data_IF_299187627163
#
_entry.id   IF_299187627163
#
_cell.length_a   1.000
_cell.length_b   1.000
_cell.length_c   1.000
_cell.angle_alpha   90.00
_cell.angle_beta   90.00
_cell.angle_gamma   90.00
#
_symmetry.space_group_name_H-M   'P 1'
#
loop_
_entity.id
_entity.type
_entity.pdbx_description
1 polymer ?
2 non-polymer ?
3 non-polymer ?
4 water ?
#
# COMPACT_ATOMS: atom_id res chain seq x y z
N UNK A 2 5.73 -20.71 34.31
CA UNK A 2 6.34 -19.71 35.24
C UNK A 2 5.83 -18.30 34.93
N UNK A 3 5.85 -17.93 33.66
CA UNK A 3 5.40 -16.62 33.23
C UNK A 3 3.89 -16.58 33.05
N UNK A 4 3.28 -15.44 33.36
CA UNK A 4 1.84 -15.28 33.22
C UNK A 4 1.44 -15.17 31.75
N UNK A 5 0.36 -15.84 31.39
CA UNK A 5 -0.13 -15.82 30.01
C UNK A 5 -0.98 -14.59 29.76
N UNK A 6 -0.75 -13.93 28.63
CA UNK A 6 -1.51 -12.74 28.27
C UNK A 6 -2.93 -13.11 27.86
N UNK A 7 -3.85 -12.14 27.88
CA UNK A 7 -5.24 -12.45 27.49
C UNK A 7 -5.27 -12.92 26.04
N UNK A 8 -6.06 -13.96 25.77
CA UNK A 8 -6.17 -14.53 24.43
C UNK A 8 -7.59 -14.42 23.90
N UNK A 9 -7.74 -13.98 22.66
CA UNK A 9 -9.07 -13.83 22.07
C UNK A 9 -9.71 -15.20 21.84
N UNK A 10 -11.04 -15.24 21.85
CA UNK A 10 -11.81 -16.46 21.66
C UNK A 10 -11.58 -17.09 20.29
N UNK A 11 -12.00 -18.35 20.14
CA UNK A 11 -11.83 -19.05 18.88
C UNK A 11 -10.43 -19.61 18.72
N UNK A 12 -10.00 -19.77 17.47
CA UNK A 12 -8.66 -20.28 17.20
C UNK A 12 -8.46 -21.75 17.48
N UNK A 13 -9.51 -22.53 17.22
CA UNK A 13 -9.43 -23.97 17.46
C UNK A 13 -9.11 -24.77 16.20
N UNK A 14 -8.61 -24.10 15.17
CA UNK A 14 -8.25 -24.75 13.91
C UNK A 14 -6.80 -25.23 13.98
N UNK A 15 -6.36 -25.96 12.96
CA UNK A 15 -5.00 -26.48 12.93
C UNK A 15 -3.90 -25.51 13.34
N UNK A 16 -3.89 -24.32 12.76
CA UNK A 16 -2.86 -23.35 13.12
C UNK A 16 -3.36 -22.20 13.98
N UNK A 17 -4.22 -22.53 14.94
CA UNK A 17 -4.75 -21.51 15.84
C UNK A 17 -5.73 -20.57 15.15
N UNK A 18 -5.41 -19.28 15.18
CA UNK A 18 -6.27 -18.28 14.55
C UNK A 18 -5.84 -17.97 13.12
N UNK A 19 -4.81 -18.67 12.63
CA UNK A 19 -4.32 -18.41 11.28
C UNK A 19 -5.41 -18.55 10.21
N UNK A 20 -6.23 -19.59 10.31
CA UNK A 20 -7.29 -19.81 9.33
C UNK A 20 -8.27 -18.63 9.29
N UNK A 21 -8.62 -18.10 10.46
CA UNK A 21 -9.55 -16.98 10.52
C UNK A 21 -8.84 -15.71 10.03
N UNK A 22 -7.55 -15.60 10.30
CA UNK A 22 -6.78 -14.45 9.87
C UNK A 22 -6.77 -14.39 8.35
N UNK A 23 -6.80 -15.56 7.71
CA UNK A 23 -6.81 -15.64 6.26
C UNK A 23 -8.18 -15.32 5.67
N UNK A 24 -9.24 -15.63 6.40
CA UNK A 24 -10.60 -15.40 5.92
C UNK A 24 -11.21 -14.04 6.29
N UNK A 25 -10.98 -13.58 7.50
CA UNK A 25 -11.53 -12.31 7.96
C UNK A 25 -10.62 -11.70 9.03
N UNK A 26 -9.43 -11.22 8.61
CA UNK A 26 -8.47 -10.63 9.54
C UNK A 26 -8.97 -9.42 10.33
N UNK A 27 -9.75 -8.56 9.67
CA UNK A 27 -10.25 -7.38 10.36
C UNK A 27 -11.24 -7.78 11.46
N UNK A 28 -12.10 -8.75 11.17
CA UNK A 28 -13.06 -9.21 12.15
C UNK A 28 -12.34 -9.82 13.35
N UNK A 29 -11.27 -10.54 13.08
CA UNK A 29 -10.48 -11.15 14.14
C UNK A 29 -9.82 -10.09 15.02
N UNK A 30 -9.18 -9.11 14.39
CA UNK A 30 -8.51 -8.06 15.14
C UNK A 30 -9.47 -7.21 15.94
N UNK A 31 -10.67 -6.99 15.42
CA UNK A 31 -11.66 -6.19 16.13
C UNK A 31 -12.15 -6.98 17.35
N UNK A 32 -12.27 -8.30 17.21
CA UNK A 32 -12.71 -9.12 18.35
C UNK A 32 -11.67 -9.09 19.46
N UNK A 33 -10.39 -9.03 19.09
CA UNK A 33 -9.34 -8.96 20.09
C UNK A 33 -9.58 -7.72 20.95
N UNK A 34 -9.81 -6.57 20.30
CA UNK A 34 -10.05 -5.33 21.03
C UNK A 34 -11.36 -5.34 21.80
N UNK A 35 -12.42 -5.85 21.19
CA UNK A 35 -13.73 -5.90 21.85
C UNK A 35 -13.72 -6.74 23.12
N UNK A 36 -13.06 -7.90 23.06
CA UNK A 36 -13.00 -8.80 24.21
C UNK A 36 -11.94 -8.50 25.25
N UNK A 37 -10.77 -8.04 24.80
CA UNK A 37 -9.65 -7.81 25.71
C UNK A 37 -9.15 -6.39 25.94
N UNK A 38 -9.47 -5.46 25.04
CA UNK A 38 -9.02 -4.10 25.23
C UNK A 38 -7.81 -3.71 24.41
N UNK A 39 -6.96 -2.84 24.97
CA UNK A 39 -5.78 -2.34 24.28
C UNK A 39 -4.65 -3.33 24.05
N UNK A 40 -4.61 -4.41 24.84
CA UNK A 40 -3.58 -5.43 24.70
C UNK A 40 -4.23 -6.81 24.70
N UNK A 41 -4.11 -7.51 23.58
CA UNK A 41 -4.69 -8.83 23.47
C UNK A 41 -3.90 -9.69 22.51
N UNK A 42 -4.10 -11.01 22.55
CA UNK A 42 -3.35 -11.87 21.66
C UNK A 42 -4.17 -12.87 20.85
N UNK A 43 -3.57 -13.34 19.77
CA UNK A 43 -4.17 -14.38 18.94
C UNK A 43 -3.01 -15.26 18.50
N UNK A 44 -3.32 -16.50 18.14
CA UNK A 44 -2.28 -17.45 17.75
C UNK A 44 -2.13 -17.57 16.24
N UNK A 45 -0.93 -17.30 15.75
CA UNK A 45 -0.63 -17.40 14.32
C UNK A 45 0.32 -18.58 14.16
N UNK A 46 -0.25 -19.77 13.99
CA UNK A 46 0.54 -20.99 13.84
C UNK A 46 1.34 -21.17 15.13
N UNK A 47 2.66 -21.26 15.01
CA UNK A 47 3.48 -21.44 16.20
C UNK A 47 3.95 -20.14 16.84
N UNK A 48 3.31 -19.04 16.47
CA UNK A 48 3.68 -17.73 17.00
C UNK A 48 2.52 -17.03 17.71
N UNK A 49 2.82 -16.31 18.78
CA UNK A 49 1.80 -15.57 19.48
C UNK A 49 1.90 -14.12 19.01
N UNK A 50 0.77 -13.53 18.64
CA UNK A 50 0.77 -12.15 18.20
C UNK A 50 0.11 -11.31 19.28
N UNK A 51 0.85 -10.31 19.77
CA UNK A 51 0.35 -9.40 20.78
C UNK A 51 -0.15 -8.19 20.00
N UNK A 52 -1.47 -8.08 19.89
CA UNK A 52 -2.08 -6.98 19.15
C UNK A 52 -2.39 -5.80 20.06
N UNK A 53 -1.75 -4.68 19.76
CA UNK A 53 -1.90 -3.45 20.52
C UNK A 53 -2.87 -2.52 19.81
N UNK A 54 -3.64 -1.75 20.58
CA UNK A 54 -4.58 -0.80 20.00
C UNK A 54 -4.81 0.34 20.98
N UNK A 55 -5.30 1.47 20.50
CA UNK A 55 -5.51 2.61 21.38
C UNK A 55 -4.28 3.49 21.39
N UNK A 56 -4.45 4.76 21.76
CA UNK A 56 -3.33 5.70 21.75
C UNK A 56 -2.11 5.31 22.59
N UNK A 57 -2.34 4.89 23.84
CA UNK A 57 -1.24 4.53 24.73
C UNK A 57 -0.39 3.37 24.21
N UNK A 58 -1.05 2.26 23.87
CA UNK A 58 -0.35 1.09 23.37
C UNK A 58 0.32 1.35 22.02
N UNK A 59 -0.38 2.06 21.13
CA UNK A 59 0.18 2.39 19.83
C UNK A 59 1.43 3.27 19.96
N UNK A 60 1.42 4.19 20.93
CA UNK A 60 2.57 5.07 21.14
C UNK A 60 3.80 4.21 21.45
N UNK A 61 3.62 3.21 22.31
CA UNK A 61 4.72 2.32 22.66
C UNK A 61 5.22 1.62 21.40
N UNK A 62 4.29 1.10 20.62
CA UNK A 62 4.61 0.38 19.40
C UNK A 62 5.42 1.22 18.41
N UNK A 63 4.91 2.40 18.09
CA UNK A 63 5.56 3.26 17.11
C UNK A 63 6.84 3.98 17.53
N UNK A 64 6.99 4.25 18.82
CA UNK A 64 8.18 4.96 19.28
C UNK A 64 9.33 4.01 19.59
N UNK A 65 9.05 2.71 19.56
CA UNK A 65 10.07 1.71 19.85
C UNK A 65 11.12 1.64 18.74
N UNK A 66 12.38 1.55 19.14
CA UNK A 66 13.46 1.47 18.16
C UNK A 66 13.65 0.03 17.73
N UNK A 67 14.41 -0.18 16.65
CA UNK A 67 14.67 -1.52 16.13
C UNK A 67 15.35 -2.40 17.17
N UNK A 68 15.90 -1.78 18.20
CA UNK A 68 16.58 -2.48 19.27
C UNK A 68 15.57 -3.15 20.20
N UNK A 69 14.38 -2.58 20.28
CA UNK A 69 13.32 -3.11 21.14
C UNK A 69 12.30 -3.92 20.36
N UNK A 70 11.77 -3.34 19.28
CA UNK A 70 10.80 -4.01 18.43
C UNK A 70 11.38 -4.02 17.02
N UNK A 71 11.86 -5.18 16.59
CA UNK A 71 12.50 -5.33 15.28
C UNK A 71 11.55 -5.66 14.14
N UNK A 72 11.65 -4.87 13.07
CA UNK A 72 10.81 -5.05 11.88
C UNK A 72 11.47 -6.01 10.89
N UNK A 73 12.79 -6.14 11.00
CA UNK A 73 13.60 -6.97 10.12
C UNK A 73 13.03 -8.33 9.68
N UNK A 74 12.65 -9.17 10.63
CA UNK A 74 12.13 -10.49 10.28
C UNK A 74 10.64 -10.67 10.57
N UNK A 75 9.91 -9.56 10.63
CA UNK A 75 8.47 -9.63 10.93
C UNK A 75 7.59 -9.91 9.72
N UNK A 76 8.14 -9.81 8.52
CA UNK A 76 7.38 -10.02 7.30
C UNK A 76 8.01 -11.09 6.39
N UNK A 77 8.00 -12.35 6.83
CA UNK A 77 8.58 -13.49 6.10
C UNK A 77 8.08 -13.73 4.68
N UNK A 78 6.86 -13.30 4.37
CA UNK A 78 6.29 -13.49 3.05
C UNK A 78 7.02 -12.67 1.98
N UNK A 79 7.86 -11.73 2.40
CA UNK A 79 8.61 -10.92 1.44
C UNK A 79 9.95 -11.53 1.04
N UNK A 80 10.47 -12.45 1.85
CA UNK A 80 11.77 -13.05 1.56
C UNK A 80 11.86 -13.71 0.18
N UNK A 81 10.91 -14.60 -0.17
CA UNK A 81 10.94 -15.26 -1.47
C UNK A 81 10.66 -14.31 -2.64
N UNK A 82 9.99 -13.21 -2.35
CA UNK A 82 9.65 -12.23 -3.39
C UNK A 82 10.87 -11.42 -3.80
N UNK A 83 11.61 -10.90 -2.84
CA UNK A 83 12.81 -10.13 -3.16
C UNK A 83 13.92 -11.07 -3.60
N UNK A 84 13.95 -12.26 -3.01
CA UNK A 84 14.97 -13.24 -3.36
C UNK A 84 16.34 -12.88 -2.83
N UNK A 95 19.23 0.41 5.91
CA UNK A 95 20.15 0.60 4.79
C UNK A 95 19.47 0.29 3.46
N UNK A 96 18.36 -0.45 3.52
CA UNK A 96 17.61 -0.79 2.32
C UNK A 96 16.97 0.44 1.70
N UNK A 97 16.41 1.31 2.54
CA UNK A 97 15.78 2.52 2.05
C UNK A 97 16.82 3.43 1.42
N UNK A 98 17.99 3.50 2.06
CA UNK A 98 19.07 4.34 1.57
C UNK A 98 19.58 3.85 0.22
N UNK A 99 19.56 2.54 0.04
CA UNK A 99 20.05 1.93 -1.19
C UNK A 99 18.96 1.79 -2.25
N UNK A 100 17.74 1.52 -1.81
CA UNK A 100 16.65 1.30 -2.76
C UNK A 100 15.55 2.35 -2.89
N UNK A 101 15.37 3.20 -1.89
CA UNK A 101 14.27 4.17 -1.94
C UNK A 101 14.55 5.68 -1.85
N UNK A 102 15.49 6.07 -1.00
CA UNK A 102 15.77 7.50 -0.80
C UNK A 102 16.05 8.37 -2.02
N UNK A 103 16.96 7.94 -2.88
CA UNK A 103 17.30 8.74 -4.07
C UNK A 103 16.09 9.23 -4.84
N UNK A 104 15.20 8.31 -5.20
CA UNK A 104 14.01 8.67 -5.98
C UNK A 104 13.00 9.50 -5.20
N UNK A 105 13.09 9.45 -3.87
CA UNK A 105 12.15 10.19 -3.03
C UNK A 105 12.58 11.58 -2.55
N UNK A 106 13.72 12.08 -3.04
CA UNK A 106 14.15 13.41 -2.60
C UNK A 106 13.18 14.47 -3.07
N UNK A 107 13.00 15.51 -2.25
CA UNK A 107 12.10 16.59 -2.59
C UNK A 107 12.32 17.22 -3.95
N UNK A 108 13.58 17.42 -4.31
CA UNK A 108 13.90 18.03 -5.60
C UNK A 108 13.50 17.18 -6.80
N UNK A 109 13.15 15.92 -6.56
CA UNK A 109 12.74 15.03 -7.63
C UNK A 109 11.22 15.00 -7.84
N UNK A 110 10.49 15.51 -6.86
CA UNK A 110 9.03 15.49 -6.90
C UNK A 110 8.37 16.18 -8.08
N UNK A 111 8.84 17.37 -8.45
CA UNK A 111 8.24 18.10 -9.57
C UNK A 111 8.31 17.23 -10.83
N UNK A 112 9.48 16.66 -11.07
CA UNK A 112 9.65 15.80 -12.23
C UNK A 112 8.77 14.56 -12.17
N UNK A 113 8.63 13.98 -10.99
CA UNK A 113 7.79 12.80 -10.83
C UNK A 113 6.33 13.10 -11.12
N UNK A 114 5.86 14.29 -10.72
CA UNK A 114 4.48 14.67 -10.98
C UNK A 114 4.21 14.73 -12.48
N UNK A 115 5.17 15.28 -13.23
CA UNK A 115 5.03 15.37 -14.69
C UNK A 115 5.04 13.96 -15.29
N UNK A 116 5.88 13.09 -14.75
CA UNK A 116 5.99 11.71 -15.22
C UNK A 116 4.68 10.98 -14.97
N UNK A 117 4.12 11.17 -13.78
CA UNK A 117 2.86 10.53 -13.43
C UNK A 117 1.74 11.03 -14.34
N UNK A 118 1.71 12.34 -14.58
CA UNK A 118 0.68 12.89 -15.47
C UNK A 118 0.79 12.22 -16.84
N UNK A 119 2.03 12.06 -17.32
CA UNK A 119 2.26 11.44 -18.61
C UNK A 119 1.79 9.98 -18.61
N UNK A 120 2.04 9.25 -17.52
CA UNK A 120 1.60 7.85 -17.47
C UNK A 120 0.07 7.73 -17.51
N UNK A 121 -0.61 8.65 -16.82
CA UNK A 121 -2.06 8.61 -16.80
C UNK A 121 -2.61 8.89 -18.20
N UNK A 122 -2.08 9.91 -18.86
CA UNK A 122 -2.58 10.23 -20.19
C UNK A 122 -2.34 9.06 -21.16
N UNK A 123 -1.22 8.35 -21.00
CA UNK A 123 -0.96 7.21 -21.86
C UNK A 123 -1.96 6.10 -21.60
N UNK A 124 -2.30 5.88 -20.33
CA UNK A 124 -3.26 4.84 -19.97
C UNK A 124 -4.68 5.09 -20.46
N UNK A 125 -5.08 6.35 -20.57
CA UNK A 125 -6.43 6.68 -21.01
C UNK A 125 -6.50 7.14 -22.46
N UNK A 126 -5.36 7.06 -23.14
CA UNK A 126 -5.28 7.51 -24.53
C UNK A 126 -6.31 6.86 -25.45
N UNK A 127 -6.64 5.59 -25.20
CA UNK A 127 -7.60 4.88 -26.05
C UNK A 127 -9.01 4.77 -25.49
N UNK A 128 -9.32 5.55 -24.46
CA UNK A 128 -10.65 5.51 -23.83
C UNK A 128 -11.79 6.01 -24.70
N UNK A 129 -11.54 7.01 -25.53
CA UNK A 129 -12.59 7.53 -26.38
C UNK A 129 -13.63 8.30 -25.58
N UNK A 130 -14.82 8.45 -26.17
CA UNK A 130 -15.90 9.20 -25.54
C UNK A 130 -16.49 8.56 -24.30
N UNK A 131 -16.68 7.24 -24.33
CA UNK A 131 -17.28 6.55 -23.19
C UNK A 131 -16.90 5.07 -23.16
N UNK A 132 -17.10 4.44 -22.01
CA UNK A 132 -16.77 3.02 -21.90
C UNK A 132 -16.82 2.53 -20.47
N UNK A 133 -16.20 1.38 -20.22
CA UNK A 133 -16.18 0.78 -18.88
C UNK A 133 -14.81 0.22 -18.56
N UNK A 134 -14.41 0.31 -17.29
CA UNK A 134 -13.12 -0.23 -16.89
C UNK A 134 -13.31 -1.01 -15.58
N UNK A 135 -12.29 -1.76 -15.22
CA UNK A 135 -12.30 -2.50 -13.96
C UNK A 135 -11.20 -1.79 -13.19
N UNK A 136 -11.52 -1.28 -12.00
CA UNK A 136 -10.54 -0.55 -11.21
C UNK A 136 -9.26 -1.28 -10.86
N UNK A 137 -9.34 -2.57 -10.54
CA UNK A 137 -8.12 -3.29 -10.22
C UNK A 137 -7.23 -3.39 -11.45
N UNK A 138 -7.79 -3.76 -12.58
CA UNK A 138 -7.00 -3.88 -13.80
C UNK A 138 -6.39 -2.52 -14.20
N UNK A 139 -7.18 -1.47 -14.13
CA UNK A 139 -6.69 -0.15 -14.51
C UNK A 139 -5.62 0.41 -13.57
N UNK A 140 -5.95 0.52 -12.29
CA UNK A 140 -4.99 1.08 -11.35
C UNK A 140 -3.77 0.21 -11.06
N UNK A 141 -3.93 -1.11 -11.15
CA UNK A 141 -2.78 -1.97 -10.92
C UNK A 141 -1.76 -1.74 -12.03
N UNK A 142 -2.24 -1.67 -13.27
CA UNK A 142 -1.34 -1.44 -14.39
C UNK A 142 -0.77 -0.03 -14.37
N UNK A 143 -1.63 0.97 -14.18
CA UNK A 143 -1.17 2.36 -14.13
C UNK A 143 -0.07 2.56 -13.10
N UNK A 144 -0.24 1.98 -11.91
CA UNK A 144 0.75 2.17 -10.87
C UNK A 144 2.05 1.39 -11.11
N UNK A 145 2.02 0.41 -12.01
CA UNK A 145 3.24 -0.32 -12.37
C UNK A 145 4.06 0.68 -13.20
N UNK A 146 3.36 1.42 -14.07
CA UNK A 146 4.03 2.40 -14.92
C UNK A 146 4.52 3.64 -14.18
N UNK A 147 3.73 4.15 -13.25
CA UNK A 147 4.17 5.32 -12.49
C UNK A 147 5.33 4.93 -11.59
N UNK A 148 5.21 3.79 -10.93
CA UNK A 148 6.26 3.32 -10.02
C UNK A 148 7.57 3.02 -10.73
N UNK A 149 7.50 2.28 -11.84
CA UNK A 149 8.71 1.96 -12.59
C UNK A 149 9.33 3.21 -13.20
N UNK A 150 8.51 4.07 -13.78
CA UNK A 150 9.03 5.29 -14.41
C UNK A 150 9.69 6.24 -13.41
N UNK A 151 9.06 6.42 -12.25
CA UNK A 151 9.59 7.32 -11.22
C UNK A 151 10.69 6.73 -10.36
N UNK A 152 10.49 5.50 -9.90
CA UNK A 152 11.43 4.85 -9.00
C UNK A 152 12.60 4.11 -9.66
N UNK A 153 12.45 3.75 -10.93
CA UNK A 153 13.52 3.05 -11.63
C UNK A 153 14.04 3.90 -12.81
N UNK A 154 13.14 4.30 -13.70
CA UNK A 154 13.56 5.11 -14.83
C UNK A 154 12.54 5.13 -15.97
N UNK A 155 12.47 6.25 -16.69
CA UNK A 155 11.53 6.39 -17.79
C UNK A 155 11.90 5.47 -18.96
N UNK A 156 13.20 5.35 -19.21
CA UNK A 156 13.70 4.50 -20.28
C UNK A 156 13.29 3.06 -20.01
N UNK A 157 13.44 2.63 -18.76
CA UNK A 157 13.07 1.28 -18.37
C UNK A 157 11.57 1.07 -18.48
N UNK A 158 10.77 2.01 -17.98
CA UNK A 158 9.33 1.84 -18.07
C UNK A 158 8.86 1.72 -19.52
N UNK A 159 9.50 2.47 -20.42
CA UNK A 159 9.10 2.41 -21.83
C UNK A 159 9.34 1.05 -22.47
N UNK A 160 10.10 0.19 -21.79
CA UNK A 160 10.36 -1.13 -22.32
C UNK A 160 9.46 -2.15 -21.64
N UNK A 161 8.54 -1.65 -20.80
CA UNK A 161 7.60 -2.50 -20.10
C UNK A 161 6.22 -2.40 -20.73
N UNK A 162 5.44 -3.46 -20.57
CA UNK A 162 4.07 -3.50 -21.10
C UNK A 162 3.19 -4.26 -20.11
N UNK A 163 1.99 -4.62 -20.56
CA UNK A 163 1.06 -5.34 -19.70
C UNK A 163 1.55 -6.62 -19.06
N UNK A 164 2.48 -7.31 -19.72
CA UNK A 164 3.02 -8.57 -19.19
C UNK A 164 3.66 -8.39 -17.81
N UNK A 165 4.45 -7.33 -17.67
CA UNK A 165 5.12 -7.05 -16.40
C UNK A 165 4.07 -6.86 -15.29
N UNK A 166 3.01 -6.12 -15.60
CA UNK A 166 1.96 -5.87 -14.61
C UNK A 166 1.27 -7.16 -14.19
N UNK A 167 0.92 -7.99 -15.17
CA UNK A 167 0.25 -9.25 -14.89
C UNK A 167 1.10 -10.14 -13.98
N UNK A 168 2.39 -10.23 -14.29
CA UNK A 168 3.31 -11.04 -13.49
C UNK A 168 3.52 -10.47 -12.10
N UNK A 169 3.62 -9.14 -12.01
CA UNK A 169 3.84 -8.50 -10.71
C UNK A 169 2.66 -8.76 -9.78
N UNK A 170 1.46 -8.81 -10.34
CA UNK A 170 0.25 -9.05 -9.57
C UNK A 170 0.24 -10.45 -8.94
N UNK A 171 0.65 -11.45 -9.72
CA UNK A 171 0.70 -12.82 -9.24
C UNK A 171 1.76 -12.92 -8.14
N UNK A 172 2.77 -12.06 -8.26
CA UNK A 172 3.84 -12.02 -7.29
C UNK A 172 3.26 -11.57 -5.94
N UNK A 173 2.43 -10.53 -5.98
CA UNK A 173 1.80 -10.00 -4.78
C UNK A 173 0.81 -10.99 -4.19
N UNK A 174 0.21 -11.83 -5.03
CA UNK A 174 -0.75 -12.82 -4.55
C UNK A 174 -0.07 -14.00 -3.87
N UNK A 175 1.26 -14.01 -3.89
CA UNK A 175 1.99 -15.09 -3.27
C UNK A 175 2.36 -14.78 -1.83
N UNK A 176 1.49 -14.06 -1.13
CA UNK A 176 1.76 -13.66 0.25
C UNK A 176 0.76 -14.20 1.27
N UNK A 177 0.33 -15.45 1.07
CA UNK A 177 -0.62 -16.07 2.00
C UNK A 177 -0.03 -16.08 3.40
N UNK A 178 -0.88 -15.91 4.43
CA UNK A 178 -0.43 -15.91 5.83
C UNK A 178 0.32 -17.19 6.23
N UNK A 179 0.18 -18.24 5.42
CA UNK A 179 0.88 -19.50 5.71
C UNK A 179 2.38 -19.26 5.69
N UNK A 180 2.80 -18.10 5.22
CA UNK A 180 4.20 -17.75 5.18
C UNK A 180 4.76 -17.70 6.61
N UNK A 181 3.88 -17.48 7.59
CA UNK A 181 4.32 -17.44 8.97
C UNK A 181 4.58 -18.84 9.49
N UNK A 182 4.25 -19.84 8.68
CA UNK A 182 4.52 -21.23 9.02
C UNK A 182 5.85 -21.49 8.33
N UNK A 183 5.88 -21.17 7.03
CA UNK A 183 7.08 -21.32 6.20
C UNK A 183 6.81 -20.71 4.83
N UNK A 184 7.64 -19.75 4.40
CA UNK A 184 7.49 -19.08 3.10
C UNK A 184 7.71 -20.00 1.89
N UNK A 185 8.28 -21.18 2.14
CA UNK A 185 8.56 -22.10 1.04
C UNK A 185 7.74 -23.39 1.07
N UNK A 186 6.56 -23.35 1.67
CA UNK A 186 5.69 -24.52 1.72
C UNK A 186 5.20 -24.83 0.31
N UNK A 187 4.87 -26.11 0.05
CA UNK A 187 4.38 -26.53 -1.28
C UNK A 187 2.89 -26.30 -1.53
N UNK A 188 2.50 -25.06 -1.76
CA UNK A 188 1.10 -24.73 -2.05
C UNK A 188 1.00 -24.01 -3.39
N UNK A 189 -0.19 -24.04 -3.99
CA UNK A 189 -0.44 -23.43 -5.28
C UNK A 189 -0.07 -21.94 -5.40
N UNK A 190 -0.43 -21.14 -4.41
CA UNK A 190 -0.14 -19.71 -4.45
C UNK A 190 1.36 -19.41 -4.39
N UNK A 191 2.11 -20.25 -3.69
CA UNK A 191 3.55 -20.07 -3.57
C UNK A 191 4.25 -20.55 -4.84
N UNK A 192 3.67 -21.56 -5.48
CA UNK A 192 4.23 -22.08 -6.73
C UNK A 192 4.07 -21.02 -7.81
N UNK A 193 2.89 -20.42 -7.88
CA UNK A 193 2.61 -19.38 -8.86
C UNK A 193 3.48 -18.15 -8.57
N UNK A 194 3.76 -17.93 -7.29
CA UNK A 194 4.60 -16.80 -6.88
C UNK A 194 6.00 -16.95 -7.47
N UNK A 195 6.56 -18.16 -7.35
CA UNK A 195 7.90 -18.40 -7.86
C UNK A 195 7.92 -18.36 -9.39
N UNK A 196 6.87 -18.89 -10.02
CA UNK A 196 6.78 -18.87 -11.47
C UNK A 196 6.66 -17.44 -11.97
N UNK A 197 5.93 -16.62 -11.23
CA UNK A 197 5.74 -15.21 -11.59
C UNK A 197 7.07 -14.48 -11.47
N UNK A 198 7.81 -14.73 -10.39
CA UNK A 198 9.09 -14.07 -10.22
C UNK A 198 10.03 -14.49 -11.35
N UNK A 199 9.98 -15.77 -11.73
CA UNK A 199 10.83 -16.27 -12.81
C UNK A 199 10.48 -15.58 -14.13
N UNK A 200 9.19 -15.30 -14.32
CA UNK A 200 8.76 -14.63 -15.54
C UNK A 200 9.28 -13.20 -15.58
N UNK A 201 9.35 -12.55 -14.41
CA UNK A 201 9.84 -11.19 -14.34
C UNK A 201 11.33 -11.16 -14.66
N UNK A 202 12.05 -12.16 -14.15
CA UNK A 202 13.48 -12.26 -14.39
C UNK A 202 13.71 -12.40 -15.90
N UNK A 203 12.87 -13.18 -16.56
CA UNK A 203 12.99 -13.38 -17.99
C UNK A 203 12.77 -12.07 -18.74
N UNK A 204 11.79 -11.29 -18.29
CA UNK A 204 11.49 -10.01 -18.92
C UNK A 204 12.68 -9.06 -18.79
N UNK A 205 13.26 -9.02 -17.61
CA UNK A 205 14.40 -8.16 -17.35
C UNK A 205 15.60 -8.63 -18.17
N UNK A 206 15.81 -9.94 -18.24
CA UNK A 206 16.92 -10.47 -19.02
C UNK A 206 16.80 -10.06 -20.47
N UNK A 207 15.57 -10.07 -21.00
CA UNK A 207 15.35 -9.69 -22.40
C UNK A 207 15.71 -8.23 -22.58
N UNK A 208 15.29 -7.38 -21.64
CA UNK A 208 15.58 -5.97 -21.71
C UNK A 208 17.10 -5.76 -21.67
N UNK A 209 17.78 -6.48 -20.79
CA UNK A 209 19.23 -6.38 -20.68
C UNK A 209 19.92 -6.73 -22.00
N UNK A 210 19.51 -7.84 -22.61
CA UNK A 210 20.11 -8.27 -23.88
C UNK A 210 19.87 -7.23 -24.95
N UNK A 211 18.71 -6.56 -24.90
CA UNK A 211 18.41 -5.54 -25.87
C UNK A 211 19.37 -4.37 -25.71
N UNK A 212 19.62 -3.97 -24.46
CA UNK A 212 20.53 -2.87 -24.15
C UNK A 212 21.93 -3.21 -24.65
N UNK A 213 22.44 -4.36 -24.20
CA UNK A 213 23.78 -4.81 -24.56
C UNK A 213 23.92 -4.96 -26.08
N UNK A 214 22.86 -5.42 -26.72
CA UNK A 214 22.87 -5.60 -28.17
C UNK A 214 23.18 -4.31 -28.90
N UNK A 215 22.53 -3.22 -28.51
CA UNK A 215 22.75 -1.93 -29.14
C UNK A 215 22.75 -0.77 -28.14
N UNK A 216 23.93 -0.35 -27.68
CA UNK A 216 24.08 0.75 -26.73
C UNK A 216 23.34 2.01 -27.15
N UNK A 223 21.74 6.98 -20.09
CA UNK A 223 22.05 5.88 -19.20
C UNK A 223 21.21 5.96 -17.93
N UNK A 224 20.41 4.93 -17.67
CA UNK A 224 19.57 4.90 -16.49
C UNK A 224 20.13 3.94 -15.44
N UNK A 225 19.31 3.63 -14.44
CA UNK A 225 19.69 2.74 -13.37
C UNK A 225 20.13 1.37 -13.90
N UNK A 226 19.39 0.85 -14.87
CA UNK A 226 19.73 -0.46 -15.42
C UNK A 226 21.08 -0.45 -16.15
N UNK A 227 21.36 0.63 -16.87
CA UNK A 227 22.63 0.73 -17.58
C UNK A 227 23.79 0.68 -16.60
N UNK A 228 23.61 1.30 -15.44
CA UNK A 228 24.64 1.32 -14.41
C UNK A 228 24.83 -0.06 -13.79
N UNK A 229 23.73 -0.72 -13.44
CA UNK A 229 23.79 -2.05 -12.83
C UNK A 229 24.43 -3.07 -13.78
N UNK A 230 24.12 -2.95 -15.06
CA UNK A 230 24.67 -3.88 -16.04
C UNK A 230 26.19 -3.76 -16.16
N UNK A 231 26.70 -2.55 -15.97
CA UNK A 231 28.13 -2.29 -16.07
C UNK A 231 28.97 -2.68 -14.86
N UNK A 232 28.33 -2.92 -13.72
CA UNK A 232 29.07 -3.30 -12.52
C UNK A 232 29.71 -4.67 -12.69
N UNK A 233 30.98 -4.78 -12.33
CA UNK A 233 31.71 -6.04 -12.48
C UNK A 233 32.15 -6.60 -11.13
N UNK A 234 32.63 -7.85 -11.14
CA UNK A 234 33.09 -8.50 -9.93
C UNK A 234 34.57 -8.83 -10.01
N UNK A 238 33.88 -9.70 -15.60
CA UNK A 238 32.76 -10.60 -15.33
C UNK A 238 31.62 -9.84 -14.64
N UNK A 239 30.49 -9.69 -15.33
CA UNK A 239 29.31 -8.99 -14.79
C UNK A 239 28.99 -9.42 -13.37
N UNK A 240 28.89 -8.45 -12.47
CA UNK A 240 28.60 -8.72 -11.07
C UNK A 240 27.17 -9.17 -10.81
N UNK A 241 26.20 -8.59 -11.52
CA UNK A 241 24.81 -8.94 -11.31
C UNK A 241 24.15 -9.73 -12.42
N UNK A 242 23.38 -10.75 -12.02
CA UNK A 242 22.65 -11.58 -12.95
C UNK A 242 21.30 -10.90 -13.12
N UNK A 243 20.50 -11.37 -14.08
CA UNK A 243 19.18 -10.80 -14.30
C UNK A 243 18.32 -11.02 -13.06
N UNK A 244 18.54 -12.16 -12.40
CA UNK A 244 17.78 -12.48 -11.20
C UNK A 244 18.04 -11.45 -10.11
N UNK A 245 19.30 -11.14 -9.88
CA UNK A 245 19.69 -10.16 -8.86
C UNK A 245 19.14 -8.78 -9.18
N UNK A 246 19.28 -8.33 -10.42
CA UNK A 246 18.77 -7.03 -10.82
C UNK A 246 17.25 -6.99 -10.68
N UNK A 247 16.60 -8.08 -11.05
CA UNK A 247 15.14 -8.16 -10.95
C UNK A 247 14.72 -8.06 -9.48
N UNK A 248 15.49 -8.67 -8.59
CA UNK A 248 15.15 -8.62 -7.17
C UNK A 248 15.21 -7.18 -6.67
N UNK A 249 16.23 -6.45 -7.09
CA UNK A 249 16.39 -5.06 -6.69
C UNK A 249 15.24 -4.21 -7.20
N UNK A 250 14.85 -4.40 -8.46
CA UNK A 250 13.75 -3.64 -9.04
C UNK A 250 12.43 -3.98 -8.35
N UNK A 251 12.23 -5.26 -8.05
CA UNK A 251 11.00 -5.67 -7.39
C UNK A 251 10.89 -4.94 -6.04
N UNK A 252 11.98 -4.92 -5.28
CA UNK A 252 11.98 -4.27 -3.98
C UNK A 252 11.78 -2.77 -4.06
N UNK A 253 12.27 -2.15 -5.14
CA UNK A 253 12.11 -0.70 -5.28
C UNK A 253 10.68 -0.29 -5.54
N UNK A 254 9.88 -1.21 -6.08
CA UNK A 254 8.50 -0.92 -6.42
C UNK A 254 7.43 -1.52 -5.51
N UNK A 255 7.78 -2.56 -4.78
CA UNK A 255 6.78 -3.26 -3.98
C UNK A 255 5.98 -2.48 -2.94
N UNK A 256 6.66 -1.85 -1.99
CA UNK A 256 5.97 -1.10 -0.95
C UNK A 256 5.03 -0.02 -1.48
N UNK A 257 5.36 0.51 -2.65
CA UNK A 257 4.54 1.57 -3.22
C UNK A 257 3.53 1.17 -4.25
N UNK A 258 3.57 -0.07 -4.72
CA UNK A 258 2.63 -0.50 -5.74
C UNK A 258 1.22 -0.86 -5.26
N UNK A 259 1.10 -1.90 -4.45
CA UNK A 259 -0.24 -2.29 -4.01
C UNK A 259 -0.91 -1.23 -3.16
N UNK A 260 -0.10 -0.45 -2.45
CA UNK A 260 -0.62 0.64 -1.61
C UNK A 260 -1.19 1.75 -2.49
N UNK A 261 -0.41 2.20 -3.47
CA UNK A 261 -0.89 3.27 -4.35
C UNK A 261 -2.03 2.79 -5.25
N UNK A 262 -1.96 1.55 -5.72
CA UNK A 262 -2.99 0.99 -6.58
C UNK A 262 -4.32 0.98 -5.84
N UNK A 263 -4.32 0.39 -4.64
CA UNK A 263 -5.54 0.31 -3.85
C UNK A 263 -6.08 1.65 -3.39
N UNK A 264 -5.19 2.53 -2.96
CA UNK A 264 -5.61 3.85 -2.49
C UNK A 264 -6.26 4.64 -3.62
N UNK A 265 -5.73 4.52 -4.84
CA UNK A 265 -6.32 5.23 -5.97
C UNK A 265 -7.72 4.66 -6.26
N UNK A 266 -7.84 3.34 -6.22
CA UNK A 266 -9.14 2.72 -6.49
C UNK A 266 -10.18 3.14 -5.46
N UNK A 267 -9.80 3.11 -4.19
CA UNK A 267 -10.75 3.48 -3.14
C UNK A 267 -11.09 4.96 -3.13
N UNK A 268 -10.16 5.78 -3.60
CA UNK A 268 -10.42 7.22 -3.65
C UNK A 268 -11.51 7.46 -4.70
N UNK A 269 -11.41 6.78 -5.83
CA UNK A 269 -12.43 6.96 -6.85
C UNK A 269 -13.76 6.37 -6.37
N UNK A 270 -13.71 5.21 -5.71
CA UNK A 270 -14.93 4.60 -5.21
C UNK A 270 -15.65 5.52 -4.22
N UNK A 271 -14.92 6.08 -3.25
CA UNK A 271 -15.57 6.96 -2.28
C UNK A 271 -16.14 8.23 -2.92
N UNK A 272 -15.47 8.73 -3.96
CA UNK A 272 -15.98 9.91 -4.65
C UNK A 272 -17.31 9.56 -5.34
N UNK A 273 -17.38 8.36 -5.92
CA UNK A 273 -18.58 7.94 -6.63
C UNK A 273 -19.72 7.63 -5.66
N UNK A 274 -19.38 7.19 -4.45
CA UNK A 274 -20.34 6.86 -3.40
C UNK A 274 -20.89 8.12 -2.74
N UNK A 275 -20.12 9.19 -2.81
CA UNK A 275 -20.49 10.46 -2.18
C UNK A 275 -20.34 11.58 -3.19
N UNK A 276 -21.35 11.68 -4.07
CA UNK A 276 -21.36 12.66 -5.14
C UNK A 276 -21.25 14.12 -4.70
N UNK A 277 -21.63 14.42 -3.46
CA UNK A 277 -21.52 15.80 -3.00
C UNK A 277 -20.04 16.16 -2.84
N UNK A 278 -19.24 15.20 -2.39
CA UNK A 278 -17.82 15.41 -2.22
C UNK A 278 -17.16 15.44 -3.60
N UNK A 279 -17.64 14.56 -4.48
CA UNK A 279 -17.13 14.48 -5.85
C UNK A 279 -17.32 15.86 -6.51
N UNK A 280 -18.52 16.42 -6.38
CA UNK A 280 -18.81 17.73 -6.96
C UNK A 280 -17.90 18.82 -6.42
N UNK A 281 -17.63 18.78 -5.12
CA UNK A 281 -16.77 19.78 -4.50
C UNK A 281 -15.34 19.68 -5.01
N UNK A 282 -14.88 18.45 -5.25
CA UNK A 282 -13.52 18.23 -5.76
C UNK A 282 -13.42 18.71 -7.21
N UNK A 283 -14.47 18.47 -8.01
CA UNK A 283 -14.49 18.91 -9.40
C UNK A 283 -14.39 20.44 -9.48
N UNK A 284 -15.23 21.13 -8.70
CA UNK A 284 -15.22 22.59 -8.69
C UNK A 284 -13.86 23.13 -8.30
N UNK A 285 -13.26 22.52 -7.29
CA UNK A 285 -11.94 22.92 -6.80
C UNK A 285 -10.87 22.76 -7.87
N UNK A 286 -10.85 21.59 -8.52
CA UNK A 286 -9.87 21.33 -9.56
C UNK A 286 -10.00 22.30 -10.71
N UNK A 287 -11.23 22.57 -11.13
CA UNK A 287 -11.43 23.51 -12.23
C UNK A 287 -10.92 24.90 -11.86
N UNK A 288 -11.21 25.34 -10.64
CA UNK A 288 -10.77 26.66 -10.21
C UNK A 288 -9.25 26.74 -10.07
N UNK A 289 -8.67 25.74 -9.42
CA UNK A 289 -7.23 25.70 -9.21
C UNK A 289 -6.41 25.76 -10.50
N UNK A 290 -6.77 24.91 -11.45
CA UNK A 290 -6.04 24.87 -12.71
C UNK A 290 -6.36 26.04 -13.62
N UNK A 291 -7.22 26.94 -13.12
CA UNK A 291 -7.60 28.11 -13.88
C UNK A 291 -6.44 29.10 -13.95
N UNK A 292 -5.39 28.87 -13.16
CA UNK A 292 -4.24 29.77 -13.18
C UNK A 292 -3.28 29.40 -14.31
N UNK A 293 -3.57 28.32 -15.01
CA UNK A 293 -2.73 27.93 -16.13
C UNK A 293 -1.46 27.16 -15.79
N UNK A 294 -1.24 26.84 -14.52
CA UNK A 294 -0.06 26.08 -14.15
C UNK A 294 -0.27 24.59 -14.37
N UNK A 295 0.82 23.87 -14.57
CA UNK A 295 0.77 22.44 -14.83
C UNK A 295 0.49 21.59 -13.60
N UNK A 296 0.28 20.31 -13.84
CA UNK A 296 0.05 19.36 -12.77
C UNK A 296 1.31 19.27 -11.90
N UNK A 297 2.47 19.40 -12.54
CA UNK A 297 3.74 19.33 -11.81
C UNK A 297 3.89 20.44 -10.77
N UNK A 298 3.13 21.53 -10.95
CA UNK A 298 3.12 22.63 -9.99
C UNK A 298 2.07 22.36 -8.92
N UNK A 299 0.84 22.08 -9.37
CA UNK A 299 -0.26 21.88 -8.45
C UNK A 299 -0.28 20.59 -7.61
N UNK A 300 0.33 19.52 -8.11
CA UNK A 300 0.33 18.27 -7.37
C UNK A 300 1.25 18.32 -6.16
N UNK A 301 2.10 19.35 -6.10
CA UNK A 301 3.02 19.53 -4.99
C UNK A 301 2.51 20.58 -4.01
N UNK A 302 1.33 21.14 -4.29
CA UNK A 302 0.76 22.17 -3.45
C UNK A 302 -0.67 21.83 -2.99
N UNK A 303 -1.23 22.69 -2.15
CA UNK A 303 -2.56 22.44 -1.59
C UNK A 303 -3.72 22.27 -2.59
N UNK A 304 -4.48 21.20 -2.39
CA UNK A 304 -5.69 20.91 -3.16
C UNK A 304 -6.54 20.34 -2.03
N UNK A 305 -6.97 21.21 -1.11
CA UNK A 305 -7.76 20.92 0.09
C UNK A 305 -8.84 19.86 0.05
N UNK A 306 -9.85 20.04 -0.79
CA UNK A 306 -10.96 19.08 -0.85
C UNK A 306 -10.53 17.69 -1.26
N UNK A 307 -9.67 17.60 -2.28
CA UNK A 307 -9.21 16.30 -2.73
C UNK A 307 -8.35 15.66 -1.64
N UNK A 308 -7.49 16.45 -1.00
CA UNK A 308 -6.62 15.93 0.06
C UNK A 308 -7.41 15.38 1.22
N UNK A 309 -8.52 16.04 1.55
CA UNK A 309 -9.33 15.58 2.66
C UNK A 309 -10.09 14.32 2.30
N UNK A 310 -10.45 14.19 1.02
CA UNK A 310 -11.12 12.97 0.57
C UNK A 310 -10.11 11.83 0.66
N UNK A 311 -8.86 12.11 0.30
CA UNK A 311 -7.81 11.10 0.36
C UNK A 311 -7.54 10.68 1.81
N UNK A 312 -7.50 11.65 2.70
CA UNK A 312 -7.25 11.34 4.10
C UNK A 312 -8.36 10.46 4.65
N UNK A 313 -9.61 10.76 4.30
CA UNK A 313 -10.73 9.95 4.79
C UNK A 313 -10.72 8.57 4.14
N UNK A 314 -10.30 8.50 2.88
CA UNK A 314 -10.22 7.23 2.17
C UNK A 314 -9.18 6.33 2.85
N UNK A 315 -8.05 6.92 3.22
CA UNK A 315 -6.98 6.18 3.89
C UNK A 315 -7.40 5.74 5.28
N UNK A 316 -8.22 6.54 5.96
CA UNK A 316 -8.66 6.16 7.30
C UNK A 316 -9.57 4.95 7.23
N UNK A 317 -10.48 4.95 6.26
CA UNK A 317 -11.43 3.84 6.11
C UNK A 317 -10.87 2.62 5.41
N UNK A 318 -9.92 2.84 4.49
CA UNK A 318 -9.35 1.75 3.71
C UNK A 318 -7.82 1.72 3.71
N UNK A 319 -7.21 1.62 4.90
CA UNK A 319 -5.74 1.58 4.95
C UNK A 319 -5.24 0.33 4.22
N UNK A 320 -4.33 0.50 3.24
CA UNK A 320 -3.81 -0.63 2.48
C UNK A 320 -3.05 -1.67 3.30
N UNK A 321 -2.41 -1.25 4.36
CA UNK A 321 -1.72 -2.19 5.26
C UNK A 321 -2.61 -2.24 6.49
N UNK A 322 -3.29 -3.37 6.70
CA UNK A 322 -4.21 -3.49 7.84
C UNK A 322 -3.56 -3.95 9.14
N UNK A 323 -2.35 -4.45 9.06
CA UNK A 323 -1.64 -4.88 10.25
C UNK A 323 -0.16 -4.58 10.04
N UNK A 324 0.51 -4.15 11.11
CA UNK A 324 1.93 -3.84 11.08
C UNK A 324 2.56 -4.78 12.11
N UNK A 325 3.70 -5.36 11.76
CA UNK A 325 4.34 -6.33 12.65
C UNK A 325 5.78 -6.04 13.05
N UNK A 326 6.13 -6.54 14.23
CA UNK A 326 7.47 -6.40 14.79
C UNK A 326 7.78 -7.66 15.62
N UNK A 327 9.06 -7.89 15.86
CA UNK A 327 9.47 -9.02 16.69
C UNK A 327 10.12 -8.40 17.93
N UNK A 328 9.60 -8.74 19.12
CA UNK A 328 10.15 -8.20 20.35
C UNK A 328 11.56 -8.72 20.62
N UNK A 329 12.48 -7.82 20.93
CA UNK A 329 13.87 -8.18 21.20
C UNK A 329 14.19 -8.15 22.69
N UNK A 330 13.17 -7.95 23.51
CA UNK A 330 13.36 -7.90 24.95
C UNK A 330 12.02 -7.94 25.65
N UNK A 331 12.02 -7.80 26.97
CA UNK A 331 10.77 -7.82 27.73
C UNK A 331 10.29 -6.40 27.98
N UNK A 332 8.99 -6.17 27.76
CA UNK A 332 8.41 -4.85 27.98
C UNK A 332 7.06 -4.99 28.65
N UNK A 333 6.63 -3.94 29.34
CA UNK A 333 5.35 -3.97 30.00
C UNK A 333 4.47 -2.86 29.44
N UNK A 334 3.31 -3.24 28.94
CA UNK A 334 2.37 -2.29 28.38
C UNK A 334 1.05 -2.45 29.13
N UNK A 335 0.68 -1.43 29.90
CA UNK A 335 -0.54 -1.46 30.68
C UNK A 335 -0.61 -2.67 31.61
N UNK A 336 0.50 -2.97 32.28
CA UNK A 336 0.54 -4.09 33.20
C UNK A 336 0.82 -5.43 32.56
N UNK A 337 0.62 -5.52 31.25
CA UNK A 337 0.86 -6.76 30.51
C UNK A 337 2.32 -6.85 30.05
N UNK A 338 2.90 -8.04 30.18
CA UNK A 338 4.30 -8.21 29.80
C UNK A 338 4.52 -8.88 28.45
N UNK A 339 5.28 -8.20 27.60
CA UNK A 339 5.62 -8.71 26.28
C UNK A 339 7.00 -9.38 26.44
N UNK A 340 7.15 -10.60 25.92
CA UNK A 340 8.43 -11.30 26.04
C UNK A 340 9.22 -11.35 24.74
N UNK A 341 10.54 -11.48 24.88
CA UNK A 341 11.43 -11.54 23.73
C UNK A 341 10.97 -12.68 22.83
N UNK A 342 10.86 -12.41 21.52
CA UNK A 342 10.43 -13.42 20.59
C UNK A 342 8.97 -13.26 20.21
N UNK A 343 8.21 -12.54 21.02
CA UNK A 343 6.79 -12.31 20.73
C UNK A 343 6.65 -11.50 19.47
N UNK A 344 5.60 -11.77 18.70
CA UNK A 344 5.34 -10.96 17.52
C UNK A 344 4.42 -9.89 18.12
N UNK A 345 4.71 -8.63 17.82
CA UNK A 345 3.90 -7.54 18.34
C UNK A 345 3.33 -6.80 17.14
N UNK A 346 2.05 -6.46 17.21
CA UNK A 346 1.41 -5.80 16.08
C UNK A 346 0.50 -4.64 16.45
N UNK A 347 0.26 -3.79 15.46
CA UNK A 347 -0.63 -2.65 15.59
C UNK A 347 -1.49 -2.76 14.34
N UNK A 348 -2.72 -2.24 14.38
CA UNK A 348 -3.58 -2.34 13.22
C UNK A 348 -4.22 -1.05 12.75
N UNK A 349 -3.82 -0.55 11.58
CA UNK A 349 -4.43 0.69 11.10
C UNK A 349 -5.92 0.48 10.85
N UNK A 350 -6.30 -0.73 10.44
CA UNK A 350 -7.70 -1.02 10.17
C UNK A 350 -8.57 -0.79 11.40
N UNK A 351 -8.10 -1.28 12.55
CA UNK A 351 -8.84 -1.14 13.81
C UNK A 351 -8.68 0.22 14.45
N UNK A 352 -7.43 0.68 14.57
CA UNK A 352 -7.15 1.94 15.21
C UNK A 352 -7.80 3.12 14.53
N UNK A 353 -7.83 3.09 13.20
CA UNK A 353 -8.42 4.18 12.41
C UNK A 353 -9.92 4.34 12.63
N UNK A 354 -10.56 3.36 13.28
CA UNK A 354 -11.99 3.45 13.51
C UNK A 354 -12.43 3.43 14.97
N UNK A 355 -11.49 3.72 15.87
CA UNK A 355 -11.83 3.76 17.29
C UNK A 355 -12.89 4.86 17.43
N UNK A 356 -14.09 4.50 17.91
CA UNK A 356 -15.17 5.48 18.07
C UNK A 356 -14.95 6.68 18.96
N UNK A 357 -14.11 6.58 19.98
CA UNK A 357 -13.88 7.71 20.86
C UNK A 357 -13.00 8.76 20.18
N UNK A 358 -12.13 8.31 19.28
CA UNK A 358 -11.21 9.20 18.57
C UNK A 358 -11.77 9.77 17.27
N UNK A 359 -12.60 8.99 16.59
CA UNK A 359 -13.17 9.41 15.32
C UNK A 359 -14.70 9.28 15.36
N UNK A 360 -15.40 10.37 15.72
CA UNK A 360 -16.86 10.34 15.80
C UNK A 360 -17.47 9.75 14.53
N UNK A 361 -18.38 8.79 14.69
CA UNK A 361 -19.02 8.11 13.56
C UNK A 361 -17.89 7.57 12.68
N UNK A 362 -17.07 6.66 13.23
CA UNK A 362 -15.94 6.06 12.52
C UNK A 362 -16.20 5.31 11.23
N UNK A 363 -17.42 4.86 11.02
CA UNK A 363 -17.71 4.11 9.80
C UNK A 363 -18.23 5.00 8.67
N UNK A 364 -18.40 6.28 8.96
CA UNK A 364 -18.90 7.20 7.96
C UNK A 364 -17.80 7.99 7.27
N UNK A 365 -18.02 8.26 5.99
CA UNK A 365 -17.09 9.03 5.17
C UNK A 365 -17.38 10.51 5.44
N UNK A 366 -16.48 11.17 6.15
CA UNK A 366 -16.64 12.58 6.51
C UNK A 366 -15.31 13.34 6.31
N UNK A 367 -15.06 13.80 5.08
CA UNK A 367 -13.82 14.55 4.80
C UNK A 367 -13.64 15.79 5.66
N UNK A 368 -14.75 16.38 6.13
CA UNK A 368 -14.70 17.59 6.95
C UNK A 368 -13.92 17.37 8.24
N UNK A 369 -13.73 16.09 8.57
CA UNK A 369 -12.99 15.64 9.73
C UNK A 369 -11.56 16.22 9.73
N UNK A 370 -11.07 16.52 8.53
CA UNK A 370 -9.70 17.01 8.35
C UNK A 370 -9.57 18.49 8.04
N UNK A 371 -10.70 19.19 7.97
CA UNK A 371 -10.66 20.62 7.71
C UNK A 371 -9.96 21.33 8.87
N UNK A 372 -9.47 22.53 8.62
CA UNK A 372 -8.73 23.31 9.62
C UNK A 372 -9.26 23.34 11.04
N UNK A 373 -10.58 23.49 11.23
CA UNK A 373 -11.12 23.54 12.60
C UNK A 373 -11.08 22.21 13.37
N UNK A 374 -11.07 21.10 12.64
CA UNK A 374 -11.09 19.78 13.27
C UNK A 374 -9.77 19.00 13.27
N UNK A 375 -9.17 18.83 12.10
CA UNK A 375 -7.90 18.13 11.94
C UNK A 375 -7.76 16.85 12.78
N UNK A 376 -8.71 15.93 12.62
CA UNK A 376 -8.67 14.69 13.40
C UNK A 376 -7.44 13.81 13.12
N UNK A 377 -6.78 14.05 11.99
CA UNK A 377 -5.59 13.28 11.67
C UNK A 377 -4.42 13.74 12.54
N UNK A 378 -4.29 15.05 12.71
CA UNK A 378 -3.20 15.61 13.50
C UNK A 378 -3.41 15.47 15.01
N UNK A 379 -4.67 15.54 15.44
CA UNK A 379 -5.00 15.45 16.86
C UNK A 379 -4.82 14.03 17.41
N UNK A 380 -5.04 13.03 16.57
CA UNK A 380 -4.91 11.63 16.97
C UNK A 380 -3.60 11.06 16.41
N UNK A 381 -2.49 11.64 16.85
CA UNK A 381 -1.18 11.23 16.36
C UNK A 381 -0.85 9.74 16.44
N UNK A 382 -1.41 9.04 17.41
CA UNK A 382 -1.10 7.60 17.54
C UNK A 382 -2.20 6.64 17.08
N UNK A 383 -3.36 7.16 16.67
CA UNK A 383 -4.43 6.29 16.19
C UNK A 383 -4.87 6.54 14.74
N UNK A 384 -4.51 7.68 14.16
CA UNK A 384 -4.83 7.92 12.73
C UNK A 384 -3.51 7.43 12.12
N UNK A 385 -3.46 6.16 11.74
CA UNK A 385 -2.19 5.59 11.27
C UNK A 385 -2.12 4.89 9.93
N UNK A 386 -2.78 5.43 8.89
CA UNK A 386 -2.68 4.73 7.60
C UNK A 386 -1.23 4.66 7.06
N UNK A 387 -0.38 5.61 7.45
CA UNK A 387 1.02 5.63 7.02
C UNK A 387 1.92 5.19 8.17
N UNK A 388 1.31 4.63 9.22
CA UNK A 388 2.10 4.23 10.37
C UNK A 388 2.48 5.48 11.16
N UNK A 389 3.52 5.38 11.97
CA UNK A 389 3.97 6.50 12.78
C UNK A 389 5.34 6.19 13.37
N UNK A 390 5.97 7.19 13.98
CA UNK A 390 7.27 6.97 14.57
C UNK A 390 8.40 6.71 13.60
N UNK A 391 9.39 5.93 14.05
CA UNK A 391 10.58 5.61 13.26
C UNK A 391 10.33 4.95 11.90
N UNK A 392 9.34 4.08 11.82
CA UNK A 392 9.05 3.39 10.56
C UNK A 392 7.93 4.00 9.74
N UNK A 393 7.51 5.22 10.07
CA UNK A 393 6.44 5.87 9.31
C UNK A 393 6.80 5.85 7.82
N UNK A 394 5.81 5.57 6.99
CA UNK A 394 6.00 5.50 5.55
C UNK A 394 6.90 6.58 4.96
N UNK A 395 8.01 6.17 4.36
CA UNK A 395 8.93 7.15 3.77
C UNK A 395 8.42 7.63 2.41
N UNK A 396 7.46 6.92 1.83
CA UNK A 396 6.93 7.33 0.54
C UNK A 396 5.64 8.13 0.64
N UNK A 397 5.28 8.52 1.86
CA UNK A 397 4.02 9.24 2.09
C UNK A 397 3.83 10.49 1.22
N UNK A 398 4.83 11.37 1.19
CA UNK A 398 4.71 12.58 0.38
C UNK A 398 4.56 12.22 -1.10
N UNK A 399 5.32 11.24 -1.55
CA UNK A 399 5.24 10.80 -2.94
C UNK A 399 3.83 10.27 -3.24
N UNK A 400 3.30 9.47 -2.32
CA UNK A 400 1.98 8.86 -2.48
C UNK A 400 0.87 9.90 -2.58
N UNK A 401 0.94 10.93 -1.74
CA UNK A 401 -0.09 11.98 -1.76
C UNK A 401 0.03 12.78 -3.05
N UNK A 402 1.26 13.09 -3.44
CA UNK A 402 1.48 13.82 -4.69
C UNK A 402 0.97 12.99 -5.87
N UNK A 403 1.17 11.68 -5.81
CA UNK A 403 0.73 10.82 -6.91
C UNK A 403 -0.80 10.81 -7.06
N UNK A 404 -1.51 10.75 -5.94
CA UNK A 404 -2.97 10.77 -5.97
C UNK A 404 -3.42 12.11 -6.54
N UNK A 405 -2.78 13.18 -6.12
CA UNK A 405 -3.15 14.51 -6.61
C UNK A 405 -2.93 14.62 -8.12
N UNK A 406 -1.79 14.12 -8.59
CA UNK A 406 -1.48 14.16 -10.02
C UNK A 406 -2.43 13.29 -10.83
N UNK A 407 -2.67 12.07 -10.36
CA UNK A 407 -3.56 11.15 -11.06
C UNK A 407 -4.97 11.71 -11.21
N UNK A 408 -5.57 12.13 -10.11
CA UNK A 408 -6.94 12.63 -10.19
C UNK A 408 -7.07 14.01 -10.81
N UNK A 409 -5.96 14.76 -10.86
CA UNK A 409 -6.00 16.08 -11.50
C UNK A 409 -6.26 15.85 -12.98
N UNK A 410 -5.73 14.74 -13.51
CA UNK A 410 -5.93 14.39 -14.92
C UNK A 410 -7.27 13.68 -15.12
N UNK A 411 -7.45 12.57 -14.44
CA UNK A 411 -8.69 11.81 -14.59
C UNK A 411 -9.99 12.58 -14.41
N UNK A 412 -10.11 13.33 -13.31
CA UNK A 412 -11.35 14.05 -13.01
C UNK A 412 -11.65 15.27 -13.88
N UNK A 413 -10.63 15.80 -14.54
CA UNK A 413 -10.87 16.95 -15.42
C UNK A 413 -11.20 16.47 -16.82
N UNK A 414 -10.74 15.27 -17.17
CA UNK A 414 -10.97 14.70 -18.50
C UNK A 414 -12.24 13.86 -18.59
N UNK A 415 -12.50 13.07 -17.55
CA UNK A 415 -13.65 12.17 -17.53
C UNK A 415 -14.54 12.23 -16.30
N UNK A 416 -15.76 11.73 -16.47
CA UNK A 416 -16.74 11.66 -15.38
C UNK A 416 -16.91 10.17 -15.13
N UNK A 417 -17.02 9.78 -13.86
CA UNK A 417 -17.14 8.36 -13.52
C UNK A 417 -18.41 8.00 -12.75
N UNK A 418 -18.92 6.80 -13.00
CA UNK A 418 -20.11 6.29 -12.31
C UNK A 418 -19.94 4.80 -12.03
N UNK A 419 -20.54 4.35 -10.94
CA UNK A 419 -20.45 2.93 -10.57
C UNK A 419 -21.32 2.08 -11.49
N UNK A 420 -20.79 0.93 -11.91
CA UNK A 420 -21.53 0.02 -12.78
C UNK A 420 -22.00 -1.20 -11.99
N UNK A 421 -21.85 -1.14 -10.67
CA UNK A 421 -22.29 -2.20 -9.78
C UNK A 421 -22.68 -1.55 -8.46
N UNK A 422 -23.42 -2.27 -7.60
CA UNK A 422 -23.85 -1.71 -6.31
C UNK A 422 -22.70 -1.09 -5.51
N UNK A 423 -22.93 0.09 -4.93
CA UNK A 423 -21.91 0.80 -4.14
C UNK A 423 -21.31 -0.06 -3.04
N UNK A 424 -22.14 -0.88 -2.40
CA UNK A 424 -21.69 -1.75 -1.33
C UNK A 424 -20.99 -3.01 -1.81
N UNK A 425 -20.98 -3.24 -3.13
CA UNK A 425 -20.36 -4.44 -3.68
C UNK A 425 -18.85 -4.32 -3.89
N UNK A 426 -18.32 -3.10 -3.85
CA UNK A 426 -16.89 -2.93 -3.99
C UNK A 426 -16.28 -3.35 -2.66
N UNK A 427 -15.22 -4.13 -2.71
CA UNK A 427 -14.58 -4.59 -1.48
C UNK A 427 -13.18 -5.08 -1.75
N UNK A 428 -12.44 -5.31 -0.67
CA UNK A 428 -11.08 -5.81 -0.77
C UNK A 428 -11.04 -7.30 -0.53
N UNK A 429 -9.98 -7.91 -1.04
CA UNK A 429 -9.73 -9.33 -0.86
C UNK A 429 -8.68 -9.31 0.25
N UNK A 430 -9.01 -9.85 1.41
CA UNK A 430 -8.07 -9.85 2.53
C UNK A 430 -7.45 -11.22 2.79
N UNK A 431 -7.51 -12.13 1.81
CA UNK A 431 -6.96 -13.47 1.99
C UNK A 431 -5.43 -13.56 1.96
N UNK A 432 -4.77 -12.47 1.57
CA UNK A 432 -3.31 -12.45 1.51
C UNK A 432 -2.80 -11.26 2.33
N UNK A 433 -1.53 -11.35 2.77
CA UNK A 433 -0.95 -10.26 3.55
C UNK A 433 -0.94 -8.97 2.74
N UNK A 434 -0.87 -9.11 1.42
CA UNK A 434 -0.91 -7.94 0.55
C UNK A 434 -2.37 -7.80 0.13
N UNK A 435 -3.05 -6.79 0.68
CA UNK A 435 -4.45 -6.56 0.38
C UNK A 435 -4.62 -6.03 -1.03
N UNK A 436 -5.64 -6.54 -1.72
CA UNK A 436 -5.93 -6.13 -3.10
C UNK A 436 -7.43 -5.94 -3.27
N UNK A 437 -7.81 -5.01 -4.13
CA UNK A 437 -9.22 -4.79 -4.40
C UNK A 437 -9.74 -6.06 -5.05
N UNK A 438 -10.93 -6.48 -4.65
CA UNK A 438 -11.52 -7.69 -5.22
C UNK A 438 -12.23 -7.34 -6.52
N UNK A 439 -12.35 -8.32 -7.41
CA UNK A 439 -13.03 -8.11 -8.67
C UNK A 439 -14.37 -8.82 -8.61
N UNK A 440 -15.38 -8.32 -9.34
CA UNK A 440 -15.32 -7.13 -10.19
C UNK A 440 -15.37 -5.79 -9.47
N UNK A 441 -14.91 -4.76 -10.17
CA UNK A 441 -14.91 -3.39 -9.69
C UNK A 441 -15.16 -2.58 -10.95
N UNK A 442 -16.33 -2.79 -11.54
CA UNK A 442 -16.73 -2.14 -12.78
C UNK A 442 -17.15 -0.68 -12.61
N UNK A 443 -16.61 0.17 -13.47
CA UNK A 443 -16.89 1.60 -13.44
C UNK A 443 -17.09 2.12 -14.87
N UNK A 444 -18.08 2.99 -15.05
CA UNK A 444 -18.35 3.59 -16.36
C UNK A 444 -17.70 4.96 -16.42
N UNK A 445 -17.26 5.36 -17.62
CA UNK A 445 -16.66 6.68 -17.77
C UNK A 445 -17.24 7.36 -19.00
N UNK A 446 -17.15 8.68 -19.03
CA UNK A 446 -17.64 9.46 -20.17
C UNK A 446 -16.87 10.78 -20.16
N UNK A 447 -16.46 11.24 -21.33
CA UNK A 447 -15.72 12.50 -21.41
C UNK A 447 -16.54 13.65 -20.85
N UNK A 448 -15.86 14.54 -20.12
CA UNK A 448 -16.52 15.71 -19.56
C UNK A 448 -16.68 16.73 -20.67
N UNK A 449 -17.73 17.56 -20.57
CA UNK A 449 -17.97 18.59 -21.57
C UNK A 449 -18.71 19.76 -20.94
X LIG B 1 6.27 1.79 5.11
X LIG B 1 1.70 2.97 4.22
X LIG B 1 2.93 4.35 -0.24
X LIG B 1 7.50 3.12 0.65
X LIG B 1 4.93 1.99 5.28
X LIG B 1 4.17 1.71 6.50
X LIG B 1 2.89 2.02 6.24
X LIG B 1 2.82 2.52 4.88
X LIG B 1 1.70 1.91 7.19
X LIG B 1 4.77 1.16 7.83
X LIG B 1 5.09 -0.33 7.88
X LIG B 1 5.59 -0.78 9.27
X LIG B 1 5.51 0.10 10.21
X LIG B 1 6.03 -1.92 9.40
X LIG B 1 1.63 3.45 2.94
X LIG B 1 0.41 3.90 2.30
X LIG B 1 0.75 4.29 1.04
X LIG B 1 2.17 4.09 0.88
X LIG B 1 -0.97 3.93 2.97
X LIG B 1 -0.16 4.85 -0.09
X LIG B 1 -0.91 6.16 0.24
X LIG B 1 4.29 4.14 -0.38
X LIG B 1 5.03 4.43 -1.60
X LIG B 1 6.32 4.08 -1.37
X LIG B 1 6.38 3.58 -0.01
X LIG B 1 4.38 5.02 -2.89
X LIG B 1 7.54 4.16 -2.31
X LIG B 1 7.89 5.56 -2.84
X LIG B 1 7.58 2.64 1.93
X LIG B 1 8.79 2.15 2.60
X LIG B 1 8.44 1.79 3.85
X LIG B 1 7.01 2.03 3.97
X LIG B 1 10.19 2.07 1.94
X LIG B 1 9.35 1.21 4.95
X LIG B 1 9.64 2.31 6.02
X LIG B 1 10.53 1.85 7.17
X LIG B 1 11.32 2.66 7.68
X LIG B 1 10.38 0.66 7.53
X LIG B 1 4.09 2.49 4.33
X LIG B 1 2.70 3.57 2.06
X LIG B 1 5.13 3.63 0.59
X LIG B 1 6.49 2.56 2.80
X LIG B 1 4.61 3.09 2.44
X LIG C 1 5.08 -3.84 4.20
X LIG C 1 5.98 -3.67 5.43
X LIG C 1 7.20 -2.78 5.05
X LIG C 1 8.00 -3.46 3.96
X LIG C 1 8.61 -4.77 4.56
X LIG C 1 9.22 -2.68 3.37
X LIG C 1 10.36 -2.72 4.25
X LIG C 1 9.46 -3.39 2.01
X LIG C 1 9.70 -2.43 0.98
X LIG C 1 8.18 -4.28 1.71
X LIG C 1 7.14 -3.64 2.67
X LIG C 1 5.87 -4.45 2.97
X LIG C 1 4.92 -4.52 1.74
X LIG C 1 3.65 -5.35 2.01
X LIG C 1 3.17 -5.38 3.44
X LIG C 1 2.01 -6.15 3.74
X LIG C 1 1.50 -6.21 5.05
X LIG C 1 0.39 -6.95 5.32
X LIG C 1 2.16 -5.51 6.09
X LIG C 1 3.32 -4.76 5.81
X LIG C 1 3.82 -4.68 4.49
X LIG D 1 23.55 -0.62 -6.95
X LIG D 1 25.06 -0.47 -7.13
X LIG D 1 25.78 -1.71 -6.53
X LIG D 1 25.47 -1.78 -5.04
X LIG D 1 26.15 -0.53 -4.37
X LIG D 1 26.03 -3.00 -4.27
X LIG D 1 27.42 -2.85 -3.90
X LIG D 1 25.07 -3.11 -3.03
X LIG D 1 24.55 -4.42 -2.90
X LIG D 1 23.92 -2.04 -3.25
X LIG D 1 23.94 -1.95 -4.80
X LIG D 1 23.14 -0.80 -5.44
X LIG D 1 21.60 -1.06 -5.37
X LIG D 1 20.78 0.09 -5.98
X LIG D 1 21.45 0.87 -7.09
X LIG D 1 20.73 1.93 -7.68
X LIG D 1 21.31 2.70 -8.72
X LIG D 1 20.62 3.72 -9.28
X LIG D 1 22.61 2.39 -9.19
X LIG D 1 23.33 1.32 -8.61
X LIG D 1 22.75 0.56 -7.56
#
# INVERSE_FOLDING_TARGET
>A
MSAVALPRVSGGHDEHGHLEEFRTDPIGLMQRVRDELGDVGTFQLAGKQVVLLSGSHANEFFFRAGDDDLDQAKAYPFMTPIFGEGVVFDASPERRKEMLHNAALRGEQMKGHAATIEDQVRRMIADWGEAGEIDLLDFFAELTIYTSSACLIGKKFRDQLDGRFAKLYHELERGTDPLAYVDPYLPIESFRRRDEARNGLVALVADIMNGRIANPPTDKSDRDMLDVLIAVKAETGTPRFSADEITGMFISMMFAGHHTSSGTASWTLIELMRHRDAYAAVIDELDELYGDGRSVSFHALRQIPQLENVLKETLRLHPPLIILMRVAKGEFEVQGHRIHEGDLVAASPAISNRIPEDFPDPHDFVPARYEQPRQEDLLNRWTWIPFGAGRHRCVGAAFAIMQIKAIFSVLLREYEFEMAQPPESYRNDHSKMVVQLAQPAAVRYRRRTGVHHHH
>B hetero
1 HEM CHA CHB CHC CHD C1A C2A C3A C4A CMA CAA CBA CGA O1A O2A C1B C2B C3B C4B CMB CAB CBB C1C C2C C3C C4C CMC CAC CBC C1D C2D C3D C4D CMD CAD CBD CGD O1D O2D NA NB NC ND FE
>C hetero
1 ESL C2 C3 C4 C5 C6 C7 O1 C8 O2 C9 C10 C12 C14 C15 C16 C17 C18 O3 C19 C20 C21
>D hetero
1 ESL C2 C3 C4 C5 C6 C7 O1 C8 O2 C9 C10 C12 C14 C15 C16 C17 C18 O3 C19 C20 C21
#
